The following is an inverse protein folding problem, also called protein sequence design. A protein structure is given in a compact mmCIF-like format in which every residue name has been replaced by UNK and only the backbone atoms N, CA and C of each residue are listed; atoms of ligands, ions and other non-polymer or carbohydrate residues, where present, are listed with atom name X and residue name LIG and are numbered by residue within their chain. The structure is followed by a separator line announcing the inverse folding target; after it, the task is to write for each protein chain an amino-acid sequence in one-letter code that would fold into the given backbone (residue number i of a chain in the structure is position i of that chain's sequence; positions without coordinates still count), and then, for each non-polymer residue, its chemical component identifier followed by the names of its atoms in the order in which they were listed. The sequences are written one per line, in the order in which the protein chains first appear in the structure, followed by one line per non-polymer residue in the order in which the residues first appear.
data_IF_550788701518
#
_entry.id   IF_550788701518
#
_cell.length_a   1.000
_cell.length_b   1.000
_cell.length_c   1.000
_cell.angle_alpha   90.00
_cell.angle_beta   90.00
_cell.angle_gamma   90.00
#
_symmetry.space_group_name_H-M   'P 1'
#
loop_
_entity.id
_entity.type
_entity.pdbx_description
1 polymer ?
#
# COMPACT_ATOMS: atom_id res chain seq x y z
N UNK A 1 -3.66 16.45 -2.35
CA UNK A 1 -5.28 15.87 -1.09
C UNK A 1 -5.90 14.38 -1.38
N UNK A 2 -6.32 14.68 -2.92
CA UNK A 2 -6.82 13.55 -3.18
C UNK A 2 -6.06 12.48 -3.34
N UNK A 3 -4.73 12.29 -3.66
CA UNK A 3 -3.68 11.45 -3.48
C UNK A 3 -3.50 10.53 -2.31
N UNK A 4 -3.15 11.31 -1.09
CA UNK A 4 -3.36 10.86 0.30
C UNK A 4 -4.30 10.12 0.47
N UNK A 5 -5.80 10.13 0.40
CA UNK A 5 -6.72 9.87 0.29
C UNK A 5 -7.03 8.24 -0.07
N UNK A 6 -6.48 8.61 -1.16
CA UNK A 6 -6.55 6.87 -2.16
C UNK A 6 -5.40 6.05 -1.42
N UNK A 7 -4.44 6.97 -1.34
CA UNK A 7 -3.54 6.10 -0.78
C UNK A 7 -3.81 5.59 1.33
N UNK A 8 -4.03 6.27 1.34
CA UNK A 8 -4.93 5.82 2.61
C UNK A 8 -5.98 4.58 2.92
N UNK A 9 -6.92 4.89 1.78
CA UNK A 9 -7.84 3.69 1.27
C UNK A 9 -7.24 2.75 0.94
N UNK A 10 -6.31 2.46 0.31
CA UNK A 10 -5.32 1.43 -0.53
C UNK A 10 -4.64 0.36 1.01
N UNK A 11 -4.15 1.52 1.68
CA UNK A 11 -3.93 0.80 2.91
C UNK A 11 -4.73 0.43 3.49
N UNK A 12 -6.11 0.74 3.87
CA UNK A 12 -7.50 -0.07 4.59
C UNK A 12 -7.97 -1.38 3.75
N UNK A 13 -8.02 -1.20 2.29
CA UNK A 13 -8.04 -2.75 1.46
C UNK A 13 -7.45 -3.43 1.64
N UNK A 14 -5.60 -3.39 1.72
CA UNK A 14 -5.13 -4.23 1.82
C UNK A 14 -5.03 -4.86 3.70
N UNK A 15 -5.47 -4.06 4.24
CA UNK A 15 -5.56 -4.63 5.94
C UNK A 15 -6.60 -5.54 6.04
N UNK A 16 -7.64 -5.02 5.02
CA UNK A 16 -9.39 -6.22 5.05
C UNK A 16 -8.66 -7.20 4.23
N UNK A 17 -8.13 -7.58 2.89
CA UNK A 17 -7.85 -8.11 1.83
C UNK A 17 -6.89 -9.41 3.07
N UNK A 18 -5.91 -9.11 4.01
CA UNK A 18 -5.22 -9.76 4.74
C UNK A 18 -6.37 -10.90 5.33
N UNK A 19 -7.71 -10.89 5.75
CA UNK A 19 -8.83 -11.61 6.42
C UNK A 19 -9.53 -11.91 5.18
N UNK A 20 -9.34 -11.49 4.47
CA UNK A 20 -10.75 -12.35 2.97
C UNK A 20 -10.39 -13.75 2.34
N UNK A 21 -9.39 -14.36 2.35
CA UNK A 21 -8.48 -15.82 2.05
C UNK A 21 -8.51 -15.80 0.66
N UNK A 22 -8.49 -14.47 0.05
CA UNK A 22 -8.13 -14.52 -1.62
C UNK A 22 -7.19 -15.46 -2.30
N UNK A 23 -8.05 -16.40 -3.31
CA UNK A 23 -6.97 -17.61 -3.82
C UNK A 23 -5.97 -16.97 -4.32
N UNK A 24 -4.61 -17.62 -4.69
CA UNK A 24 -3.14 -17.40 -4.88
C UNK A 24 -3.43 -16.28 -6.23
N UNK A 25 -4.11 -16.86 -7.29
CA UNK A 25 -4.32 -16.06 -8.87
C UNK A 25 -4.56 -14.34 -8.05
N UNK A 26 -5.59 -14.36 -7.28
CA UNK A 26 -6.32 -13.19 -6.46
C UNK A 26 -5.67 -12.32 -5.76
N UNK A 27 -4.42 -13.18 -5.00
CA UNK A 27 -3.92 -12.20 -4.27
C UNK A 27 -2.59 -12.20 -4.75
N UNK A 28 -2.18 -12.77 -6.06
CA UNK A 28 -0.97 -11.49 -7.23
C UNK A 28 -1.44 -10.88 -7.86
N UNK A 29 -3.06 -10.82 -8.49
CA UNK A 29 -3.39 -9.77 -9.00
C UNK A 29 -3.48 -8.40 -7.79
N UNK A 30 -4.72 -8.40 -7.13
CA UNK A 30 -4.20 -7.37 -5.73
C UNK A 30 -3.04 -7.14 -5.47
N UNK A 31 -2.54 -7.75 -5.04
CA UNK A 31 -0.33 -6.88 -4.89
C UNK A 31 0.14 -6.17 -6.14
N UNK A 32 -0.46 -6.83 -7.32
CA UNK A 32 0.27 -6.09 -8.67
C UNK A 32 -0.54 -4.82 -9.04
N UNK A 33 -1.85 -4.76 -8.65
CA UNK A 33 -2.77 -3.47 -9.23
C UNK A 33 -2.34 -2.75 -7.80
N UNK A 34 -2.30 -2.90 -6.83
CA UNK A 34 -2.33 -2.01 -5.24
C UNK A 34 -1.04 -1.32 -5.52
N UNK A 35 0.42 -2.65 -5.62
CA UNK A 35 1.46 -2.18 -5.70
C UNK A 35 1.84 -1.00 -6.95
N UNK A 36 1.26 -1.07 -8.07
CA UNK A 36 1.24 -0.28 -8.80
C UNK A 36 1.01 1.14 -8.51
N UNK A 37 -0.71 1.28 -8.50
CA UNK A 37 -1.12 2.44 -7.84
C UNK A 37 -0.73 3.34 -6.76
N UNK A 38 -0.35 2.71 -5.60
CA UNK A 38 0.56 3.11 -4.51
C UNK A 38 1.58 3.87 -4.42
N UNK A 39 2.78 2.97 -5.92
CA UNK A 39 3.91 3.88 -6.22
C UNK A 39 3.47 5.14 -7.05
N UNK A 40 2.56 4.62 -7.42
CA UNK A 40 2.01 6.23 -8.77
C UNK A 40 1.87 7.59 -8.01
N UNK A 41 0.89 7.08 -7.18
CA UNK A 41 0.56 8.07 -6.09
C UNK A 41 1.17 8.81 -5.20
N UNK A 42 2.39 7.66 -4.72
CA UNK A 42 3.66 7.63 -3.78
C UNK A 42 3.97 9.01 -4.70
N UNK A 43 4.35 8.65 -5.65
CA UNK A 43 5.15 9.58 -7.09
C UNK A 43 4.71 11.03 -7.10
N UNK A 44 3.43 11.05 -6.84
CA UNK A 44 2.61 12.22 -7.25
C UNK A 44 2.32 13.22 -5.93
N UNK A 45 3.05 12.31 -5.01
CA UNK A 45 2.64 13.39 -3.71
C UNK A 45 4.36 13.54 -3.40
N UNK A 46 5.25 13.88 -4.18
CA UNK A 46 6.69 14.14 -3.33
C UNK A 46 6.73 15.32 -3.37
N UNK A 47 6.42 16.15 -4.21
CA UNK A 47 6.52 17.43 -3.87
C UNK A 47 5.75 18.09 -2.30
N UNK A 48 4.95 18.20 -2.49
CA UNK A 48 4.49 18.16 -0.96
C UNK A 48 4.13 17.49 -0.03
N UNK A 49 5.08 16.00 0.32
CA UNK A 49 5.09 14.98 1.45
C UNK A 49 5.61 14.65 1.09
N UNK A 50 7.46 14.95 1.46
CA UNK A 50 8.35 13.55 0.71
C UNK A 50 8.54 12.76 1.12
N UNK A 51 8.30 12.48 2.85
CA UNK A 51 8.85 11.32 3.46
C UNK A 51 7.30 10.33 3.31
N UNK A 52 6.47 10.66 3.31
CA UNK A 52 4.97 9.61 2.60
C UNK A 52 5.37 9.21 1.18
N UNK A 53 5.53 10.29 0.49
CA UNK A 53 5.75 9.74 -0.91
C UNK A 53 6.73 8.61 -1.07
N UNK A 54 7.80 8.97 -0.49
CA UNK A 54 9.23 7.80 -0.55
C UNK A 54 8.21 6.52 -0.23
N UNK A 55 7.94 6.65 1.42
CA UNK A 55 7.45 5.42 2.00
C UNK A 55 6.19 4.97 1.05
N UNK A 56 5.66 5.33 0.52
CA UNK A 56 4.38 4.84 -0.53
C UNK A 56 4.87 4.21 -1.78
N UNK A 57 6.18 4.61 -2.39
CA UNK A 57 6.97 4.72 -3.30
C UNK A 57 7.23 2.64 -2.56
N UNK A 58 8.01 2.91 -2.01
CA UNK A 58 8.46 1.50 -1.50
C UNK A 58 8.04 0.64 -1.14
N UNK A 59 6.91 1.09 -0.81
CA UNK A 59 6.10 0.09 -0.30
C UNK A 59 5.28 -0.39 -1.77
N UNK A 60 5.33 0.61 -2.35
CA UNK A 60 4.33 0.25 -3.57
C UNK A 60 5.21 -0.70 -4.71
N UNK A 61 6.49 -0.27 -4.30
CA UNK A 61 7.31 -1.31 -5.56
C UNK A 61 7.65 -2.64 -4.28
N UNK A 62 7.86 -2.57 -3.49
CA UNK A 62 7.68 -4.14 -2.33
C UNK A 62 6.26 -4.80 -3.01
N UNK A 63 5.27 -4.71 -2.85
CA UNK A 63 3.90 -4.97 -3.52
C UNK A 63 3.95 -6.20 -4.58
N UNK A 64 4.66 -4.73 -5.46
CA UNK A 64 4.93 -5.67 -7.45
C UNK A 64 5.82 -7.13 -6.67
N UNK A 65 6.97 -6.51 -6.30
CA UNK A 65 8.07 -7.57 -6.13
C UNK A 65 7.33 -8.43 -5.49
N UNK A 66 6.81 -8.67 -4.16
CA UNK A 66 5.89 -9.97 -3.11
C UNK A 66 4.69 -10.53 -4.37
N UNK A 67 4.01 -9.93 -5.06
CA UNK A 67 3.35 -10.83 -6.40
C UNK A 67 4.19 -11.90 -6.96
N UNK A 68 5.37 -11.94 -6.95
CA UNK A 68 6.05 -12.61 -7.60
C UNK A 68 6.96 -13.81 -6.28
N UNK A 69 6.78 -13.48 -5.30
CA UNK A 69 7.46 -14.60 -4.24
C UNK A 69 5.75 -15.42 -3.54
N UNK A 70 6.14 -17.00 -3.49
CA UNK A 70 4.83 -17.58 -3.69
C UNK A 70 4.52 -17.58 -2.36
N UNK A 71 5.66 -17.71 -1.40
CA UNK A 71 5.34 -17.44 -0.01
C UNK A 71 4.32 -16.23 0.86
N UNK A 72 4.79 -15.30 -0.35
CA UNK A 72 3.72 -13.79 0.44
C UNK A 72 2.29 -13.80 -0.47
N UNK A 73 1.88 -14.86 -1.28
CA UNK A 73 0.60 -15.16 -2.21
C UNK A 73 -0.47 -16.06 -1.27
N UNK A 74 0.39 -17.05 -0.32
CA UNK A 74 -0.56 -17.84 0.22
C UNK A 74 -0.55 -18.31 1.75
N UNK A 75 -1.33 -18.81 2.29
CA UNK A 75 -1.07 -18.84 3.81
C UNK A 75 -0.80 -17.70 4.79
N UNK A 76 -0.16 -17.63 5.71
CA UNK A 76 0.03 -16.76 6.95
C UNK A 76 1.47 -15.65 6.53
N UNK A 77 2.03 -16.18 5.20
CA UNK A 77 2.84 -15.08 4.89
C UNK A 77 2.15 -13.98 3.71
N UNK A 78 0.74 -14.69 2.96
CA UNK A 78 0.19 -13.43 2.18
C UNK A 78 -0.71 -12.75 3.38
N UNK A 79 -1.14 -13.25 4.53
CA UNK A 79 -1.73 -12.31 5.78
C UNK A 79 -1.18 -11.17 5.95
N UNK A 80 0.25 -11.61 6.82
CA UNK A 80 1.58 -10.99 7.49
C UNK A 80 1.65 -9.94 6.45
N UNK A 81 1.93 -10.03 5.16
CA UNK A 81 2.44 -9.57 4.07
C UNK A 81 1.01 -8.05 3.99
N UNK A 82 0.00 -8.15 3.83
CA UNK A 82 -1.23 -7.69 3.58
C UNK A 82 -1.06 -6.35 4.76
N UNK A 83 -1.06 -6.92 5.85
CA UNK A 83 -1.35 -6.16 7.16
C UNK A 83 -0.23 -5.17 7.14
N UNK A 84 1.03 -5.66 7.36
CA UNK A 84 2.08 -4.72 7.59
C UNK A 84 2.36 -3.83 6.24
N UNK A 85 2.19 -4.07 5.09
CA UNK A 85 1.82 -3.39 4.01
C UNK A 85 1.04 -2.24 4.17
N UNK A 86 -0.90 -2.84 4.56
CA UNK A 86 -2.03 -2.04 4.57
C UNK A 86 -1.49 -0.57 5.62
N UNK A 87 -1.46 -1.14 6.92
CA UNK A 87 -0.70 -0.55 7.83
C UNK A 87 0.48 0.60 7.05
N UNK A 88 1.45 0.60 6.63
CA UNK A 88 2.16 1.59 5.93
C UNK A 88 1.30 2.00 5.47
N UNK A 89 0.91 1.79 4.51
CA UNK A 89 0.45 2.30 3.60
C UNK A 89 -0.89 3.72 3.89
N UNK A 90 -1.86 2.97 4.85
CA UNK A 90 -2.72 3.88 5.41
C UNK A 90 -1.54 4.73 6.40
N UNK A 91 -0.42 4.92 7.08
CA UNK A 91 0.39 6.14 7.59
C UNK A 91 0.48 6.80 6.31
N UNK A 92 1.00 6.57 5.44
CA UNK A 92 1.93 7.39 4.20
C UNK A 92 0.58 8.27 3.55
N UNK A 93 -1.02 7.49 3.26
CA UNK A 93 -1.92 8.33 2.96
C UNK A 93 -2.82 9.28 4.39
N UNK A 94 -2.87 8.57 5.60
CA UNK A 94 -3.85 9.52 6.44
C UNK A 94 -2.50 10.50 7.45
N UNK A 95 -1.55 10.12 7.22
CA UNK A 95 -0.59 10.73 7.85
C UNK A 95 -0.32 12.09 6.88
N UNK A 96 -0.44 12.29 5.76
CA UNK A 96 -0.03 13.22 5.19
C UNK A 96 -1.31 14.34 4.70
N UNK A 97 -2.78 13.86 5.06
CA UNK A 97 -4.11 14.65 5.66
C UNK A 97 -3.28 15.36 6.82
N UNK A 98 -2.76 14.99 7.72
CA UNK A 98 -2.79 15.53 9.07
C UNK A 98 -1.96 16.39 9.15
N UNK A 99 -0.53 16.62 8.16
CA UNK A 99 0.62 17.39 8.38
C UNK A 99 0.08 18.73 7.64
N UNK A 100 -1.04 18.87 7.13
CA UNK A 100 -1.24 20.26 6.34
C UNK A 100 -1.71 21.16 7.38
N UNK A 101 -1.39 20.80 8.62
CA UNK A 101 -2.29 22.19 10.16
C UNK A 101 -1.10 23.11 10.13
N UNK A 102 0.22 22.52 10.10
CA UNK A 102 1.62 23.29 10.74
C UNK A 102 2.53 23.80 9.40
N UNK A 103 1.90 24.26 8.67
CA UNK A 103 2.86 24.88 8.02
C UNK A 103 2.26 26.73 7.49
#
# INVERSE_FOLDING_TARGET
MWQAWVNGLLGVWLFIAAFLNLGANGNMWDNLIIGIIVAIVGYLMIKDKPWQAWLSIIVGIWLIIAAFIPSLIVGAGNMWNHIIVGVLVMIAGFGALGGGQNA
#
